data_IF_797240049333
#
_entry.id   IF_797240049333
#
_cell.length_a   1.000
_cell.length_b   1.000
_cell.length_c   1.000
_cell.angle_alpha   90.00
_cell.angle_beta   90.00
_cell.angle_gamma   90.00
#
_symmetry.space_group_name_H-M   'P 1'
#
loop_
_entity.id
_entity.type
_entity.pdbx_description
1 polymer ?
#
# COMPACT_ATOMS: atom_id res chain seq x y z
N UNK A 1 -37.49 -33.41 -31.95
CA UNK A 1 -36.83 -32.60 -32.61
C UNK A 1 -36.30 -31.48 -32.30
N UNK A 2 -35.26 -32.22 -30.88
CA UNK A 2 -34.79 -31.32 -30.11
C UNK A 2 -33.17 -30.84 -30.26
N UNK A 3 -32.59 -31.21 -31.45
CA UNK A 3 -31.24 -31.23 -31.41
C UNK A 3 -31.00 -29.89 -31.70
N UNK A 4 -31.57 -28.66 -32.36
CA UNK A 4 -31.26 -27.56 -32.21
C UNK A 4 -31.05 -26.86 -31.54
N UNK A 5 -31.67 -26.89 -30.51
CA UNK A 5 -31.77 -25.86 -28.82
C UNK A 5 -30.47 -26.54 -27.95
N UNK A 6 -30.03 -27.45 -28.02
CA UNK A 6 -28.77 -28.23 -27.33
C UNK A 6 -27.09 -27.71 -27.99
N UNK A 7 -27.69 -27.35 -29.84
CA UNK A 7 -26.52 -26.65 -30.02
C UNK A 7 -26.04 -25.24 -30.31
N UNK A 8 -27.70 -24.53 -29.59
CA UNK A 8 -27.22 -23.49 -29.29
C UNK A 8 -26.44 -22.47 -28.11
N UNK A 9 -26.96 -23.59 -27.38
CA UNK A 9 -26.93 -23.69 -25.50
C UNK A 9 -25.02 -23.78 -25.89
N UNK A 10 -24.54 -24.83 -26.25
CA UNK A 10 -23.01 -25.09 -25.66
C UNK A 10 -22.70 -24.06 -26.91
N UNK A 11 -22.57 -23.40 -28.26
CA UNK A 11 -21.86 -22.49 -28.78
C UNK A 11 -22.10 -21.07 -28.03
N UNK A 12 -22.98 -20.80 -27.62
CA UNK A 12 -23.03 -19.63 -26.13
C UNK A 12 -22.40 -19.71 -25.45
N UNK A 13 -22.29 -21.14 -24.70
CA UNK A 13 -21.28 -21.38 -23.49
C UNK A 13 -19.73 -21.52 -23.98
N UNK A 14 -19.34 -21.94 -25.33
CA UNK A 14 -18.30 -22.37 -25.67
C UNK A 14 -17.75 -20.58 -26.03
N UNK A 15 -18.84 -19.63 -26.50
CA UNK A 15 -18.34 -18.30 -27.03
C UNK A 15 -18.05 -17.26 -25.42
N UNK A 16 -18.29 -17.53 -24.39
CA UNK A 16 -18.70 -16.76 -23.08
C UNK A 16 -16.95 -17.63 -22.39
N UNK A 17 -17.15 -18.62 -22.36
CA UNK A 17 -15.11 -19.10 -22.15
C UNK A 17 -14.49 -18.67 -23.19
N UNK A 18 -14.38 -18.09 -24.39
CA UNK A 18 -13.29 -17.71 -25.30
C UNK A 18 -13.41 -16.28 -24.76
N UNK A 19 -14.16 -15.55 -24.00
CA UNK A 19 -13.85 -14.34 -23.23
C UNK A 19 -13.21 -14.43 -22.38
N UNK A 20 -13.18 -15.25 -21.56
CA UNK A 20 -12.26 -15.47 -20.40
C UNK A 20 -10.44 -15.32 -20.80
N UNK A 21 -10.32 -15.29 -22.20
CA UNK A 21 -9.15 -15.12 -23.01
C UNK A 21 -8.25 -13.48 -22.16
N UNK A 22 -6.85 -14.21 -22.12
CA UNK A 22 -5.60 -13.65 -22.03
C UNK A 22 -5.94 -12.13 -21.58
N UNK A 23 -7.14 -11.03 -21.53
CA UNK A 23 -7.34 -9.63 -21.75
C UNK A 23 -7.83 -9.71 -19.99
N UNK A 24 -8.57 -10.33 -19.32
CA UNK A 24 -9.39 -10.73 -18.08
C UNK A 24 -8.24 -10.98 -17.21
N UNK A 25 -7.30 -12.12 -17.61
CA UNK A 25 -5.88 -12.24 -17.04
C UNK A 25 -5.44 -11.33 -16.80
N UNK A 26 -4.68 -10.50 -17.92
CA UNK A 26 -3.79 -9.39 -17.63
C UNK A 26 -4.77 -8.24 -16.85
N UNK A 27 -5.59 -8.12 -17.14
CA UNK A 27 -6.37 -7.12 -16.26
C UNK A 27 -6.40 -7.26 -14.75
N UNK A 28 -6.81 -8.43 -14.42
CA UNK A 28 -6.74 -9.25 -12.65
C UNK A 28 -5.01 -9.01 -12.12
N UNK A 29 -4.34 -9.47 -13.06
CA UNK A 29 -3.01 -9.53 -12.70
C UNK A 29 -1.91 -8.38 -12.46
N UNK A 30 -2.51 -7.37 -12.87
CA UNK A 30 -2.47 -5.54 -13.13
C UNK A 30 -2.88 -5.53 -12.04
N UNK A 31 -4.44 -5.32 -12.04
CA UNK A 31 -4.79 -4.83 -10.28
C UNK A 31 -4.43 -5.18 -9.37
N UNK A 32 -3.88 -6.88 -9.13
CA UNK A 32 -3.23 -7.28 -8.28
C UNK A 32 -1.94 -6.22 -8.00
N UNK A 33 -1.56 -6.20 -8.87
CA UNK A 33 0.21 -5.43 -8.83
C UNK A 33 -0.29 -3.93 -8.45
N UNK A 34 -0.91 -3.53 -8.90
CA UNK A 34 -1.28 -2.14 -8.48
C UNK A 34 -1.90 -1.59 -7.43
N UNK A 35 -2.74 -2.85 -6.44
CA UNK A 35 -2.64 -2.87 -5.37
C UNK A 35 -1.48 -2.95 -4.04
N UNK A 36 -0.90 -3.76 -5.12
CA UNK A 36 0.57 -4.21 -4.05
C UNK A 36 1.15 -2.85 -3.73
N UNK A 37 1.48 -2.72 -4.92
CA UNK A 37 2.34 -1.33 -5.21
C UNK A 37 1.91 0.03 -4.23
N UNK A 38 0.23 0.00 -4.40
CA UNK A 38 -0.50 1.21 -3.48
C UNK A 38 -0.53 1.02 -1.89
N UNK A 39 -0.18 -0.23 -1.22
CA UNK A 39 0.00 -0.51 -0.12
C UNK A 39 1.93 -0.19 -0.05
N UNK A 40 2.44 -0.58 -0.49
CA UNK A 40 4.02 0.03 -0.25
C UNK A 40 4.02 1.32 -0.41
N UNK A 41 3.81 1.99 -1.12
CA UNK A 41 3.55 3.99 -1.35
C UNK A 41 2.78 4.23 0.08
N UNK A 42 1.84 3.77 0.29
CA UNK A 42 1.00 3.83 1.27
C UNK A 42 2.03 4.00 2.84
N UNK A 43 2.40 2.90 2.73
CA UNK A 43 3.52 2.71 4.04
C UNK A 43 4.56 3.67 3.78
N UNK A 44 5.56 3.77 2.68
CA UNK A 44 6.54 4.63 2.69
C UNK A 44 6.26 6.32 2.89
N UNK A 45 5.06 6.74 2.66
CA UNK A 45 4.28 8.04 2.58
C UNK A 45 4.22 8.08 4.32
N UNK A 46 3.76 7.07 4.99
CA UNK A 46 3.66 7.10 6.33
C UNK A 46 5.09 6.84 7.17
N UNK A 47 5.96 6.36 6.52
CA UNK A 47 7.28 6.58 7.29
C UNK A 47 7.88 7.72 7.24
N UNK A 48 7.93 8.70 6.03
CA UNK A 48 8.53 10.19 5.48
C UNK A 48 7.74 10.80 6.39
N UNK A 49 6.41 10.80 6.83
CA UNK A 49 5.50 11.44 7.35
C UNK A 49 5.93 11.73 9.02
N UNK A 50 5.79 10.41 9.38
CA UNK A 50 6.55 10.10 10.66
C UNK A 50 7.41 10.31 11.25
N UNK A 51 8.99 10.04 10.14
CA UNK A 51 10.46 10.97 10.10
C UNK A 51 10.51 12.01 10.15
N UNK A 52 9.95 13.22 9.66
CA UNK A 52 9.80 14.03 9.51
C UNK A 52 9.18 15.04 10.59
N UNK A 53 8.41 14.05 11.49
CA UNK A 53 7.31 14.61 12.62
C UNK A 53 8.42 14.57 14.16
N UNK A 54 9.30 13.38 14.47
CA UNK A 54 10.20 13.17 14.62
C UNK A 54 11.60 13.92 15.22
N UNK A 55 11.99 14.00 13.80
CA UNK A 55 13.52 14.73 13.62
C UNK A 55 13.72 15.88 12.85
N UNK A 56 12.35 16.65 11.96
CA UNK A 56 12.57 18.10 11.26
C UNK A 56 12.18 16.95 9.80
N UNK A 57 12.14 18.08 8.84
CA UNK A 57 12.25 18.24 7.47
C UNK A 57 12.94 18.17 6.50
N UNK A 58 14.16 17.98 7.78
CA UNK A 58 15.75 18.50 6.59
C UNK A 58 16.20 16.96 6.69
N UNK A 59 16.49 16.12 5.66
CA UNK A 59 16.93 15.32 5.64
C UNK A 59 18.74 14.97 5.87
N UNK A 60 19.01 15.77 5.71
CA UNK A 60 20.60 16.01 6.05
C UNK A 60 20.49 15.91 7.43
N UNK A 61 20.00 16.75 8.09
CA UNK A 61 19.67 16.66 10.01
C UNK A 61 19.20 15.58 10.13
N UNK A 62 17.71 14.87 9.44
CA UNK A 62 17.46 13.48 10.21
C UNK A 62 17.55 12.33 9.07
N UNK A 63 19.01 11.48 9.80
CA UNK A 63 19.36 10.05 8.96
C UNK A 63 17.69 9.09 8.95
N UNK A 64 16.78 9.25 9.73
CA UNK A 64 15.48 8.15 9.18
C UNK A 64 14.76 8.88 8.12
N UNK A 65 14.58 10.06 7.90
CA UNK A 65 13.75 10.63 6.85
C UNK A 65 15.08 10.46 5.69
N UNK A 66 16.01 10.54 5.90
CA UNK A 66 17.16 9.97 4.25
C UNK A 66 16.85 8.68 4.21
N UNK A 67 17.02 7.95 5.24
CA UNK A 67 17.16 6.70 4.89
C UNK A 67 15.10 6.42 4.35
N UNK A 68 14.00 6.76 4.72
CA UNK A 68 12.96 6.56 4.08
C UNK A 68 12.44 7.56 2.60
N UNK A 69 13.10 8.35 2.42
CA UNK A 69 13.37 9.18 0.83
C UNK A 69 13.87 8.28 0.20
N UNK A 70 14.91 7.69 0.42
CA UNK A 70 15.97 6.95 -0.36
C UNK A 70 14.94 5.55 -0.84
N UNK A 71 14.35 5.06 0.04
CA UNK A 71 13.38 3.58 -0.18
C UNK A 71 12.22 4.16 -0.90
N UNK A 72 11.87 5.71 -1.00
CA UNK A 72 10.96 6.01 -1.82
C UNK A 72 10.79 5.98 -2.73
N UNK A 73 12.50 6.66 -3.40
CA UNK A 73 12.87 6.81 -4.92
C UNK A 73 13.12 5.35 -5.09
N UNK A 74 13.58 4.35 -4.64
CA UNK A 74 13.93 3.32 -4.93
C UNK A 74 12.76 2.39 -5.60
N UNK A 75 11.60 2.49 -4.71
CA UNK A 75 9.90 2.38 -5.37
C UNK A 75 9.28 3.08 -6.42
N UNK A 76 10.05 3.63 -6.91
CA UNK A 76 9.85 5.31 -7.85
C UNK A 76 8.19 5.99 -7.48
N UNK A 77 8.48 6.62 -6.11
CA UNK A 77 7.75 7.32 -5.53
C UNK A 77 7.34 8.68 -6.13
N UNK A 78 6.69 9.37 -6.76
CA UNK A 78 6.97 10.47 -6.75
C UNK A 78 7.08 11.91 -6.39
N UNK A 79 8.31 12.45 -6.52
CA UNK A 79 8.83 13.44 -6.13
C UNK A 79 8.11 14.48 -4.98
N UNK A 80 6.77 14.90 -5.85
CA UNK A 80 5.75 15.80 -5.34
C UNK A 80 5.20 15.51 -4.09
N UNK A 81 5.08 13.77 -3.78
CA UNK A 81 4.84 12.96 -3.02
C UNK A 81 5.60 12.67 -1.89
N UNK A 82 6.40 12.94 -2.07
CA UNK A 82 7.99 12.36 -1.12
C UNK A 82 7.86 14.15 -0.61
N UNK A 83 7.81 15.21 -1.44
CA UNK A 83 7.71 16.28 -0.37
C UNK A 83 6.76 16.89 0.01
N UNK A 84 5.59 16.53 0.06
CA UNK A 84 4.21 17.05 0.51
C UNK A 84 4.11 15.88 1.68
N UNK A 85 4.75 14.46 1.94
CA UNK A 85 4.71 13.50 3.08
C UNK A 85 5.61 14.39 4.30
N UNK A 86 7.18 14.87 3.79
CA UNK A 86 7.46 15.49 4.38
C UNK A 86 7.21 17.10 5.07
N UNK A 87 6.60 18.04 3.94
CA UNK A 87 5.76 19.05 4.57
C UNK A 87 5.01 18.79 5.62
N UNK A 88 3.92 17.69 5.87
CA UNK A 88 2.89 17.44 6.39
C UNK A 88 3.39 16.67 7.56
N UNK A 89 4.87 16.34 7.74
CA UNK A 89 5.28 15.50 8.82
C UNK A 89 6.09 17.03 9.10
N UNK A 90 6.92 17.72 9.24
CA UNK A 90 7.21 18.72 9.85
C UNK A 90 6.29 20.18 10.19
N UNK A 91 4.64 19.73 10.06
CA UNK A 91 3.77 20.72 10.28
C UNK A 91 3.26 21.63 9.53
N UNK A 92 3.99 22.15 8.35
CA UNK A 92 3.89 22.83 7.06
C UNK A 92 2.62 22.67 6.57
N UNK A 93 2.47 21.63 6.49
CA UNK A 93 0.93 21.35 5.74
C UNK A 93 -0.20 20.57 6.78
N UNK A 94 -0.94 20.93 7.55
CA UNK A 94 -2.31 20.43 7.75
C UNK A 94 -3.18 18.94 7.22
N UNK A 95 -2.98 18.26 8.08
CA UNK A 95 -3.42 16.83 7.70
C UNK A 95 -3.49 15.67 8.62
N UNK A 96 -3.66 14.32 7.95
CA UNK A 96 -3.58 13.22 9.42
C UNK A 96 -2.21 13.57 9.87
N UNK A 97 -2.13 13.17 11.23
CA UNK A 97 -1.27 13.33 12.22
C UNK A 97 -1.24 11.54 12.63
N UNK A 98 -0.08 10.81 12.30
CA UNK A 98 0.62 10.12 12.30
C UNK A 98 1.44 9.62 13.58
N UNK A 99 1.03 8.54 14.87
CA UNK A 99 1.70 8.77 15.68
C UNK A 99 2.69 7.27 15.45
N UNK A 100 3.86 6.83 15.82
CA UNK A 100 4.38 6.07 16.17
C UNK A 100 4.35 5.24 17.64
N UNK A 101 3.24 3.51 17.82
CA UNK A 101 3.00 3.39 18.61
C UNK A 101 3.36 2.27 18.90
N UNK A 102 3.99 1.10 19.93
CA UNK A 102 4.92 0.01 20.31
C UNK A 102 4.02 -0.53 21.15
N UNK A 103 3.12 -1.43 20.69
CA UNK A 103 2.02 -3.01 21.53
C UNK A 103 3.54 -4.13 21.73
N UNK A 104 3.41 -4.40 23.09
CA UNK A 104 4.03 -5.73 23.63
C UNK A 104 3.46 -5.97 23.82
N UNK A 105 3.06 -7.53 24.04
CA UNK A 105 2.20 -8.58 24.61
C UNK A 105 2.84 -10.35 24.47
N UNK A 106 2.28 -11.33 24.94
CA UNK A 106 2.63 -12.41 25.04
C UNK A 106 1.24 -13.70 24.20
N UNK A 107 1.93 -14.23 22.65
CA UNK A 107 1.34 -14.55 22.73
C UNK A 107 1.32 -16.20 23.02
N UNK A 108 0.45 -17.12 23.00
CA UNK A 108 0.59 -18.76 22.61
C UNK A 108 1.69 -19.43 23.12
N UNK A 109 1.78 -19.53 23.80
CA UNK A 109 3.21 -20.76 24.38
C UNK A 109 4.05 -19.85 24.77
N UNK A 110 4.36 -18.60 25.44
CA UNK A 110 4.61 -17.66 25.64
C UNK A 110 5.43 -16.68 24.93
N UNK A 111 5.48 -16.69 23.96
CA UNK A 111 6.13 -16.53 23.05
C UNK A 111 6.02 -14.58 23.29
N UNK A 112 6.86 -14.02 23.21
CA UNK A 112 6.74 -12.26 23.63
C UNK A 112 6.58 -11.85 21.87
N UNK A 113 6.09 -11.19 21.84
CA UNK A 113 5.01 -10.31 20.79
C UNK A 113 5.63 -8.74 20.83
N UNK A 114 6.37 -8.08 20.01
CA UNK A 114 6.40 -7.05 19.62
C UNK A 114 5.97 -6.11 18.32
N UNK A 115 4.89 -5.19 18.44
CA UNK A 115 4.40 -4.58 17.36
C UNK A 115 4.59 -2.85 16.76
N UNK A 116 5.08 -2.68 15.81
CA UNK A 116 5.80 -1.35 16.07
C UNK A 116 4.73 -0.68 15.07
N UNK A 117 3.49 -0.07 15.37
CA UNK A 117 2.38 0.75 14.22
C UNK A 117 2.34 1.94 14.06
N UNK A 118 2.56 2.70 13.26
CA UNK A 118 2.23 3.91 12.86
C UNK A 118 0.92 4.28 12.66
N UNK A 119 -0.05 4.87 13.08
CA UNK A 119 -1.41 5.02 13.40
C UNK A 119 -1.81 6.75 13.37
N UNK A 120 -2.89 7.40 13.45
CA UNK A 120 -3.14 8.24 13.31
C UNK A 120 -4.57 8.26 14.26
N UNK A 121 -4.98 6.74 14.58
CA UNK A 121 -6.25 6.37 15.74
C UNK A 121 -5.26 5.25 16.57
N UNK A 122 -5.22 5.63 18.09
CA UNK A 122 -4.60 4.89 19.20
C UNK A 122 -5.88 3.85 19.24
N UNK A 123 -6.86 3.88 19.07
CA UNK A 123 -8.25 3.41 19.55
C UNK A 123 -8.73 1.91 18.64
N UNK A 124 -7.73 2.37 17.54
CA UNK A 124 -8.68 1.46 15.90
C UNK A 124 -8.49 -0.13 16.78
#
# INVERSE_FOLDING_TARGET
MPCDKIRIILTGYLSFMAGHSKWANIKHRKERQDAKRGKIFTRLIKEITVAARMGGGDPNMNPRLRLAVDKAQEANLPKETIERATKRGSGDLEGVNYEEIRYEGYGMGGAAIMVDCMTDNKTR
#
